data_IF_356996647817
#
_entry.id   IF_356996647817
#
_cell.length_a   1.000
_cell.length_b   1.000
_cell.length_c   1.000
_cell.angle_alpha   90.00
_cell.angle_beta   90.00
_cell.angle_gamma   90.00
#
_symmetry.space_group_name_H-M   'P 1'
#
loop_
_entity.id
_entity.type
_entity.pdbx_description
1 polymer ?
#
# COMPACT_ATOMS: atom_id res chain seq x y z
N UNK A 1 -27.98 -56.11 -2.24
CA UNK A 1 -27.83 -55.81 -3.44
C UNK A 1 -27.80 -54.38 -4.06
N UNK A 2 -26.90 -53.92 -4.53
CA UNK A 2 -25.48 -54.36 -5.09
C UNK A 2 -24.45 -53.10 -4.96
N UNK A 3 -23.54 -53.58 -4.77
CA UNK A 3 -22.13 -53.87 -5.29
C UNK A 3 -21.60 -52.70 -6.66
N UNK A 4 -19.94 -52.77 -6.22
CA UNK A 4 -19.37 -52.27 -7.47
C UNK A 4 -19.27 -50.75 -7.21
N UNK A 5 -18.13 -50.04 -7.38
CA UNK A 5 -16.48 -50.94 -7.84
C UNK A 5 -15.80 -49.37 -7.60
N UNK A 6 -14.60 -49.78 -7.25
CA UNK A 6 -13.00 -49.24 -7.67
C UNK A 6 -12.62 -48.99 -8.85
N UNK A 7 -12.25 -47.68 -9.04
CA UNK A 7 -11.51 -47.36 -10.00
C UNK A 7 -9.94 -46.75 -9.16
N UNK A 8 -8.24 -47.28 -9.07
CA UNK A 8 -7.20 -46.66 -9.11
C UNK A 8 -6.55 -46.62 -10.43
N UNK A 9 -5.40 -46.04 -10.43
CA UNK A 9 -4.60 -45.57 -12.05
C UNK A 9 -4.82 -44.29 -12.05
N UNK A 10 -3.32 -43.49 -12.20
CA UNK A 10 -2.04 -43.74 -12.45
C UNK A 10 -0.64 -42.71 -11.90
N UNK A 11 0.34 -43.34 -11.66
CA UNK A 11 1.48 -42.82 -11.59
C UNK A 11 2.20 -42.04 -13.72
N UNK A 12 2.53 -40.97 -13.03
CA UNK A 12 3.48 -40.79 -14.29
C UNK A 12 4.69 -40.06 -13.92
N UNK A 13 5.95 -40.80 -13.93
CA UNK A 13 7.25 -40.69 -13.65
C UNK A 13 7.66 -40.22 -15.26
N UNK A 14 9.01 -39.43 -14.81
CA UNK A 14 9.72 -38.86 -16.11
C UNK A 14 9.65 -37.41 -16.32
N UNK A 15 10.81 -36.82 -16.32
CA UNK A 15 12.07 -36.89 -16.37
C UNK A 15 12.57 -35.97 -17.05
N UNK A 16 13.70 -35.36 -17.08
CA UNK A 16 14.77 -34.77 -17.53
C UNK A 16 15.57 -33.35 -17.10
N UNK A 17 16.53 -33.46 -16.76
CA UNK A 17 17.86 -32.54 -16.37
C UNK A 17 18.11 -31.96 -18.01
N UNK A 18 18.23 -30.61 -17.81
CA UNK A 18 19.48 -29.93 -18.75
C UNK A 18 20.21 -28.97 -17.83
N UNK A 19 21.84 -29.48 -17.96
CA UNK A 19 22.60 -28.89 -17.42
C UNK A 19 23.45 -28.51 -18.70
N UNK A 20 23.10 -26.95 -18.65
CA UNK A 20 24.54 -26.32 -19.31
C UNK A 20 25.19 -25.17 -18.71
N UNK A 21 26.52 -24.77 -18.96
CA UNK A 21 27.65 -24.19 -18.30
C UNK A 21 27.92 -23.04 -19.00
N UNK A 22 28.88 -22.17 -17.94
CA UNK A 22 29.50 -21.12 -18.00
C UNK A 22 29.76 -20.17 -18.79
N UNK A 23 29.89 -18.78 -18.90
CA UNK A 23 31.03 -18.27 -18.99
C UNK A 23 31.49 -16.60 -18.27
N UNK A 24 32.47 -16.52 -17.72
CA UNK A 24 32.90 -15.38 -17.23
C UNK A 24 33.78 -14.80 -18.43
N UNK A 25 33.37 -13.24 -18.17
CA UNK A 25 34.64 -12.71 -18.45
C UNK A 25 34.41 -10.89 -17.80
N UNK A 26 35.74 -10.93 -17.14
CA UNK A 26 36.22 -9.73 -16.35
C UNK A 26 36.05 -8.79 -16.99
N UNK A 27 36.73 -7.75 -16.80
CA UNK A 27 37.58 -6.31 -16.47
C UNK A 27 37.07 -4.94 -17.21
N UNK A 28 36.58 -4.36 -16.61
CA UNK A 28 37.54 -2.83 -16.09
C UNK A 28 37.60 -1.41 -15.65
N UNK A 29 37.70 -1.06 -14.90
CA UNK A 29 37.46 0.32 -14.35
C UNK A 29 38.88 0.95 -14.63
N UNK A 30 39.18 2.35 -14.33
CA UNK A 30 38.27 3.29 -14.06
C UNK A 30 38.36 4.53 -14.78
N UNK A 31 37.75 5.42 -14.77
CA UNK A 31 38.48 6.94 -14.93
C UNK A 31 37.97 8.05 -14.42
N UNK A 32 38.52 8.83 -13.15
CA UNK A 32 38.11 10.13 -12.62
C UNK A 32 38.55 11.09 -13.49
N UNK A 33 37.63 12.34 -13.67
CA UNK A 33 38.16 14.26 -13.84
C UNK A 33 37.90 14.70 -12.58
N UNK A 34 38.34 15.45 -12.23
CA UNK A 34 37.93 17.18 -11.26
C UNK A 34 37.50 17.85 -11.86
N UNK A 35 36.22 18.39 -10.77
CA UNK A 35 36.38 19.86 -10.30
C UNK A 35 36.31 20.91 -10.87
N UNK A 36 35.96 21.98 -11.18
CA UNK A 36 35.88 23.05 -11.12
C UNK A 36 35.23 23.69 -10.42
N UNK A 37 35.05 25.04 -9.62
CA UNK A 37 34.31 25.94 -8.68
C UNK A 37 34.52 27.24 -9.49
N UNK A 38 33.07 28.06 -9.58
CA UNK A 38 33.11 28.97 -9.54
C UNK A 38 31.61 29.97 -9.53
N UNK A 39 31.09 30.28 -8.37
CA UNK A 39 30.20 31.62 -8.71
C UNK A 39 31.21 32.87 -8.06
N UNK A 40 30.64 33.99 -8.20
CA UNK A 40 29.65 35.07 -7.89
C UNK A 40 29.96 36.24 -9.00
N UNK A 41 28.57 36.92 -9.31
CA UNK A 41 28.53 38.29 -9.02
C UNK A 41 27.27 39.03 -9.35
N UNK A 42 27.05 39.80 -8.09
CA UNK A 42 25.83 40.68 -7.88
C UNK A 42 25.66 42.13 -8.79
N UNK A 43 24.08 41.97 -8.54
CA UNK A 43 23.80 43.64 -8.73
C UNK A 43 22.80 44.24 -8.75
N UNK A 44 22.04 44.58 -7.75
CA UNK A 44 20.72 45.43 -7.14
C UNK A 44 20.67 46.75 -7.57
N UNK A 45 19.64 47.58 -8.52
CA UNK A 45 18.56 48.31 -7.59
C UNK A 45 17.12 48.35 -7.68
N UNK A 46 16.41 48.44 -7.30
CA UNK A 46 15.70 49.82 -6.67
C UNK A 46 14.90 50.91 -7.61
N UNK A 47 13.16 50.74 -7.07
CA UNK A 47 12.75 51.78 -6.65
C UNK A 47 10.87 51.44 -7.11
N UNK A 48 10.45 52.10 -5.94
CA UNK A 48 8.86 52.39 -6.35
C UNK A 48 8.82 53.72 -5.97
N UNK A 49 7.47 54.00 -7.05
CA UNK A 49 6.50 54.53 -5.77
C UNK A 49 5.09 53.89 -6.21
N UNK A 50 4.02 54.26 -5.20
CA UNK A 50 2.55 54.22 -5.09
C UNK A 50 1.89 55.84 -5.24
N UNK A 51 0.73 56.48 -5.26
CA UNK A 51 -0.41 55.23 -5.55
C UNK A 51 -1.41 55.86 -6.47
N UNK A 52 -2.58 55.38 -6.81
CA UNK A 52 -4.04 56.40 -7.00
C UNK A 52 -5.31 55.55 -6.66
N UNK A 53 -6.44 55.69 -5.96
CA UNK A 53 -7.85 55.65 -5.75
C UNK A 53 -8.92 54.55 -6.58
N UNK A 54 -9.52 54.02 -5.51
CA UNK A 54 -10.59 52.95 -6.09
C UNK A 54 -11.87 54.48 -6.54
N UNK A 55 -12.72 53.86 -7.33
CA UNK A 55 -13.75 53.64 -6.88
C UNK A 55 -15.02 52.48 -7.03
N UNK A 56 -15.86 52.36 -6.67
CA UNK A 56 -17.24 51.86 -6.82
C UNK A 56 -17.79 50.52 -6.64
N UNK A 57 -18.63 49.88 -5.31
CA UNK A 57 -19.06 48.99 -5.36
C UNK A 57 -20.00 48.75 -6.75
N UNK A 58 -19.99 47.11 -7.00
CA UNK A 58 -20.75 46.68 -7.97
C UNK A 58 -21.60 45.70 -7.58
N UNK A 59 -23.04 45.45 -7.83
CA UNK A 59 -23.72 44.85 -7.16
C UNK A 59 -23.74 43.01 -7.34
N UNK A 60 -23.54 43.01 -6.46
CA UNK A 60 -23.15 41.29 -6.44
C UNK A 60 -24.46 41.12 -6.99
N UNK A 61 -24.91 39.97 -8.34
CA UNK A 61 -25.50 39.10 -8.85
C UNK A 61 -25.26 37.58 -8.15
N UNK A 62 -25.73 37.47 -6.90
CA UNK A 62 -25.97 36.07 -6.34
C UNK A 62 -25.65 34.97 -7.65
N UNK A 63 -24.03 34.99 -8.32
CA UNK A 63 -24.47 32.90 -8.96
C UNK A 63 -24.91 31.39 -8.39
N UNK A 64 -25.25 31.07 -8.86
CA UNK A 64 -26.17 29.54 -8.39
C UNK A 64 -24.43 28.85 -7.11
N UNK A 65 -25.39 28.69 -6.12
CA UNK A 65 -24.25 28.07 -5.13
C UNK A 65 -23.40 27.27 -6.01
N UNK A 66 -21.76 27.43 -6.33
CA UNK A 66 -21.08 26.49 -6.25
C UNK A 66 -20.54 25.95 -5.25
N UNK A 67 -20.60 24.38 -5.70
CA UNK A 67 -20.22 23.63 -4.54
C UNK A 67 -19.39 23.71 -3.86
N UNK A 68 -19.43 23.98 -2.51
CA UNK A 68 -18.31 24.28 -1.23
C UNK A 68 -17.02 23.55 -1.91
N UNK A 69 -15.66 24.34 -2.68
CA UNK A 69 -14.50 23.79 -2.81
C UNK A 69 -13.96 22.79 -1.48
N UNK A 70 -14.09 22.27 -0.87
CA UNK A 70 -13.44 21.32 0.09
C UNK A 70 -12.00 21.57 -0.66
N UNK A 71 -11.54 22.64 0.77
CA UNK A 71 -10.55 22.47 0.56
C UNK A 71 -9.41 21.32 0.83
N UNK A 72 -8.72 20.38 0.00
CA UNK A 72 -8.66 19.18 -0.01
C UNK A 72 -7.36 18.81 1.35
N UNK A 73 -7.87 17.66 1.45
CA UNK A 73 -6.96 16.83 2.83
C UNK A 73 -5.23 16.21 2.09
N UNK A 74 -5.00 17.24 1.25
CA UNK A 74 -4.43 17.15 0.52
C UNK A 74 -2.88 17.58 1.74
N UNK A 75 -2.66 16.56 2.66
CA UNK A 75 -1.26 16.37 3.72
C UNK A 75 -1.25 15.31 4.05
N UNK A 76 -1.09 14.08 3.49
CA UNK A 76 -1.01 12.57 3.44
C UNK A 76 0.22 12.42 3.65
N UNK A 77 1.24 12.44 3.80
CA UNK A 77 2.61 11.14 3.92
C UNK A 77 2.48 10.04 4.19
N UNK A 78 1.45 9.71 3.15
CA UNK A 78 1.31 7.95 3.39
C UNK A 78 3.35 7.44 2.75
N UNK A 79 4.41 7.18 3.47
CA UNK A 79 5.55 7.31 2.77
C UNK A 79 5.72 5.82 1.87
N UNK A 80 5.55 5.48 1.01
CA UNK A 80 6.54 4.11 0.53
C UNK A 80 7.72 4.52 1.25
N UNK A 81 8.31 2.80 1.77
CA UNK A 81 9.63 2.64 2.50
C UNK A 81 10.24 1.39 2.28
N UNK A 82 11.49 1.54 1.94
CA UNK A 82 11.96 0.03 2.33
C UNK A 82 12.78 0.16 3.22
N UNK A 83 12.83 -0.82 4.23
CA UNK A 83 13.26 -1.22 5.40
C UNK A 83 14.72 -1.44 5.41
N UNK A 84 15.34 -2.02 6.55
CA UNK A 84 14.44 -2.37 7.54
C UNK A 84 14.01 -1.66 8.72
N UNK A 85 12.95 -1.58 9.30
CA UNK A 85 12.75 -0.79 10.55
C UNK A 85 11.55 -2.01 11.53
N UNK A 86 12.21 -1.57 12.70
CA UNK A 86 12.07 -2.74 13.40
C UNK A 86 10.20 -2.17 13.86
N UNK A 87 9.31 -3.31 13.96
CA UNK A 87 7.69 -3.33 14.51
C UNK A 87 7.59 -3.38 15.94
N UNK A 88 7.16 -2.52 16.06
CA UNK A 88 6.49 -2.80 18.15
C UNK A 88 5.70 -4.10 18.06
N UNK A 89 5.93 -4.67 19.22
CA UNK A 89 5.03 -6.01 19.23
C UNK A 89 4.81 -5.56 20.94
N UNK A 90 3.59 -6.23 21.31
CA UNK A 90 2.91 -6.52 21.92
C UNK A 90 2.75 -7.73 22.72
N UNK A 91 3.23 -8.59 23.70
CA UNK A 91 2.86 -9.67 24.09
C UNK A 91 1.59 -9.77 24.62
N UNK A 92 0.41 -10.66 24.62
CA UNK A 92 -0.54 -10.70 24.93
C UNK A 92 -0.75 -11.63 26.10
N UNK A 93 -1.30 -11.90 27.45
CA UNK A 93 -1.68 -12.87 28.17
C UNK A 93 -2.51 -13.80 27.49
N UNK A 94 -2.88 -15.12 28.33
CA UNK A 94 -3.53 -15.87 27.62
C UNK A 94 -5.16 -15.45 28.03
N UNK A 95 -5.26 -14.83 29.21
CA UNK A 95 -6.60 -14.29 29.30
C UNK A 95 -7.21 -13.16 28.58
N UNK A 96 -6.12 -12.30 28.13
CA UNK A 96 -6.29 -11.58 27.67
C UNK A 96 -6.80 -11.63 25.94
N UNK A 97 -5.68 -12.76 25.55
CA UNK A 97 -6.39 -13.37 24.12
C UNK A 97 -7.62 -13.80 24.57
N UNK A 98 -8.00 -14.31 25.09
CA UNK A 98 -9.30 -15.37 25.16
C UNK A 98 -10.53 -14.51 25.66
N UNK A 99 -10.49 -13.26 26.08
CA UNK A 99 -11.33 -11.86 26.46
C UNK A 99 -11.22 -11.18 25.45
N UNK A 100 -10.56 -11.04 23.93
CA UNK A 100 -10.72 -10.18 22.86
C UNK A 100 -11.34 -11.54 22.20
N UNK A 101 -10.93 -12.50 21.75
CA UNK A 101 -11.76 -13.76 21.09
C UNK A 101 -13.34 -14.05 21.39
N UNK A 102 -13.43 -14.07 22.40
CA UNK A 102 -14.83 -13.82 23.33
C UNK A 102 -15.65 -12.86 22.47
N UNK A 103 -14.94 -11.25 22.54
CA UNK A 103 -15.31 -10.84 22.27
C UNK A 103 -15.71 -10.38 20.77
N UNK A 104 -14.65 -10.69 19.70
CA UNK A 104 -15.13 -10.82 18.68
C UNK A 104 -16.13 -11.98 18.06
N UNK A 105 -15.87 -13.27 18.58
CA UNK A 105 -17.01 -13.97 18.48
C UNK A 105 -18.71 -13.62 18.72
N UNK A 106 -18.36 -12.43 19.79
CA UNK A 106 -20.15 -12.32 20.45
C UNK A 106 -20.54 -11.07 19.27
N UNK A 107 -19.35 -10.31 18.37
CA UNK A 107 -19.74 -8.98 18.12
C UNK A 107 -19.15 -10.18 16.37
N UNK A 108 -19.37 -11.15 15.87
CA UNK A 108 -19.16 -11.87 14.32
C UNK A 108 -19.81 -10.62 13.58
N UNK A 109 -20.92 -10.37 13.55
CA UNK A 109 -21.16 -8.97 12.61
C UNK A 109 -20.16 -7.53 12.14
N UNK A 110 -19.13 -7.91 13.18
CA UNK A 110 -18.52 -6.40 13.56
C UNK A 110 -17.07 -6.78 13.11
N UNK A 111 -16.45 -7.74 13.39
CA UNK A 111 -15.17 -8.43 13.25
C UNK A 111 -15.33 -9.72 12.05
N UNK A 112 -14.80 -9.53 11.12
CA UNK A 112 -13.65 -11.01 10.30
C UNK A 112 -12.71 -11.62 10.89
N UNK A 113 -12.24 -12.56 11.12
CA UNK A 113 -10.78 -13.17 11.14
C UNK A 113 -10.59 -14.17 10.72
N UNK A 114 -8.94 -13.94 9.52
CA UNK A 114 -8.39 -14.61 9.10
C UNK A 114 -7.01 -15.46 9.32
N UNK A 115 -7.10 -16.51 9.19
CA UNK A 115 -6.07 -17.78 10.13
C UNK A 115 -5.08 -17.72 9.17
N UNK A 116 -3.59 -17.79 9.09
CA UNK A 116 -2.55 -18.04 8.34
C UNK A 116 -1.36 -19.52 9.41
N UNK A 117 -1.72 -20.44 9.37
CA UNK A 117 -0.38 -21.14 10.40
C UNK A 117 -0.58 -20.11 11.73
N UNK A 118 0.44 -19.95 11.83
CA UNK A 118 0.41 -19.21 13.27
C UNK A 118 0.51 -17.66 13.34
N UNK A 119 -0.26 -17.31 12.42
CA UNK A 119 -0.57 -15.81 12.36
C UNK A 119 -2.69 -15.89 12.04
N UNK A 120 -3.10 -14.77 12.80
CA UNK A 120 -4.38 -14.28 12.95
C UNK A 120 -4.13 -12.78 12.48
N UNK A 121 -5.07 -12.38 11.44
CA UNK A 121 -5.58 -11.27 10.73
C UNK A 121 -6.96 -11.21 11.67
N UNK A 122 -7.51 -10.13 12.08
CA UNK A 122 -8.23 -9.70 12.77
C UNK A 122 -8.98 -8.05 12.18
N UNK A 123 -10.20 -7.98 11.25
CA UNK A 123 -10.70 -7.09 10.81
C UNK A 123 -12.11 -6.41 11.42
N UNK A 124 -12.42 -4.93 11.59
CA UNK A 124 -13.53 -4.91 12.17
C UNK A 124 -14.29 -3.36 12.05
N UNK A 125 -14.81 -2.98 12.93
CA UNK A 125 -14.62 -1.54 13.46
C UNK A 125 -13.36 -0.72 13.49
N UNK A 126 -12.48 -1.17 13.97
CA UNK A 126 -11.10 -0.48 14.15
C UNK A 126 -9.95 -1.29 12.84
N UNK A 127 -9.12 -0.39 12.92
CA UNK A 127 -7.88 -0.77 12.37
C UNK A 127 -7.74 -1.99 12.41
N UNK A 128 -7.19 -2.70 11.16
CA UNK A 128 -6.55 -3.96 10.79
C UNK A 128 -5.87 -4.73 12.00
N UNK A 129 -5.85 -5.91 12.65
CA UNK A 129 -5.05 -6.00 14.22
C UNK A 129 -4.24 -7.26 13.40
N UNK A 130 -2.76 -7.61 13.23
CA UNK A 130 -2.07 -8.51 13.25
C UNK A 130 -1.55 -9.33 14.61
N UNK A 131 -2.24 -10.30 15.02
CA UNK A 131 -1.24 -11.10 15.89
C UNK A 131 -0.48 -12.76 15.03
N UNK A 132 0.26 -12.80 15.81
CA UNK A 132 1.56 -13.81 15.37
C UNK A 132 1.77 -14.82 16.88
N UNK A 133 2.32 -15.96 17.02
CA UNK A 133 2.85 -16.70 17.59
C UNK A 133 4.57 -16.82 16.93
N UNK A 134 5.03 -17.11 18.19
CA UNK A 134 6.74 -16.88 17.89
C UNK A 134 6.78 -18.78 16.94
N UNK A 135 6.26 -19.58 17.99
CA UNK A 135 6.12 -20.96 17.23
C UNK A 135 4.51 -21.45 17.59
N UNK A 136 4.11 -22.09 16.52
CA UNK A 136 2.66 -22.90 15.82
C UNK A 136 2.54 -23.35 17.16
N UNK A 137 2.81 -23.80 18.38
CA UNK A 137 2.66 -24.56 19.49
C UNK A 137 2.43 -23.51 20.50
N UNK A 138 3.20 -22.40 20.15
CA UNK A 138 3.62 -20.88 21.74
C UNK A 138 2.01 -20.97 22.04
N UNK A 139 1.70 -20.75 23.34
CA UNK A 139 0.53 -20.35 23.75
C UNK A 139 0.36 -18.74 23.93
N UNK A 140 1.33 -18.14 23.81
CA UNK A 140 1.49 -16.70 23.94
C UNK A 140 0.94 -16.19 22.33
N UNK A 141 0.30 -15.53 22.57
CA UNK A 141 -0.06 -14.26 21.22
C UNK A 141 0.70 -12.77 21.56
N UNK A 142 0.79 -12.77 19.90
CA UNK A 142 1.74 -11.26 20.08
C UNK A 142 1.21 -10.21 18.97
N UNK A 143 0.75 -9.11 19.29
CA UNK A 143 0.63 -8.20 18.93
C UNK A 143 1.68 -7.71 17.44
N UNK A 144 1.74 -7.68 16.19
CA UNK A 144 2.46 -6.44 15.59
C UNK A 144 1.60 -5.37 15.27
N UNK A 145 2.72 -3.81 15.57
CA UNK A 145 2.02 -2.84 14.77
C UNK A 145 2.55 -3.28 13.44
N UNK A 146 1.14 -2.82 12.76
CA UNK A 146 1.30 -2.93 11.42
C UNK A 146 2.04 -1.48 10.83
N UNK A 147 2.21 -0.53 11.63
CA UNK A 147 2.81 0.48 11.46
C UNK A 147 1.87 1.25 9.93
N UNK A 148 0.62 1.11 9.93
CA UNK A 148 -0.23 1.45 8.62
C UNK A 148 -0.26 2.73 9.11
N UNK A 149 -0.44 3.54 7.88
CA UNK A 149 -0.17 4.93 7.59
C UNK A 149 -1.08 5.96 8.47
N UNK A 150 -0.86 6.46 9.75
CA UNK A 150 -1.81 7.51 10.53
C UNK A 150 -2.50 8.23 10.27
N UNK A 151 -3.42 7.65 9.27
CA UNK A 151 -4.33 8.81 8.57
C UNK A 151 -5.77 8.18 9.34
N UNK A 152 -6.41 9.37 10.01
CA UNK A 152 -7.72 9.53 10.44
C UNK A 152 -8.59 8.77 9.03
N UNK A 153 -8.10 7.80 7.93
CA UNK A 153 -9.47 6.96 7.67
C UNK A 153 -10.41 6.25 8.48
N UNK A 154 -11.16 6.72 8.74
CA UNK A 154 -12.21 5.97 9.11
C UNK A 154 -11.92 4.65 8.77
N UNK A 155 -11.48 3.91 9.41
CA UNK A 155 -11.50 2.29 9.27
C UNK A 155 -13.14 1.58 9.29
N UNK A 156 -14.11 2.56 9.84
CA UNK A 156 -15.42 1.83 9.64
C UNK A 156 -15.70 1.00 8.42
N UNK A 157 -16.65 0.60 8.64
CA UNK A 157 -17.14 -0.65 7.86
C UNK A 157 -17.34 -0.99 6.63
N UNK A 158 -17.47 0.30 5.83
CA UNK A 158 -17.20 0.78 4.37
C UNK A 158 -16.27 -0.25 3.58
N UNK A 159 -16.28 -0.90 3.79
CA UNK A 159 -15.72 -1.60 2.43
C UNK A 159 -14.12 -1.58 2.61
N UNK A 160 -13.58 -1.97 3.39
CA UNK A 160 -12.30 -2.43 3.39
C UNK A 160 -11.77 -3.67 2.61
N UNK A 161 -10.93 -3.97 1.62
CA UNK A 161 -10.34 -5.61 1.83
C UNK A 161 -9.09 -5.83 2.84
N UNK A 162 -9.06 -6.47 2.91
CA UNK A 162 -7.19 -6.90 3.55
C UNK A 162 -6.89 -8.54 3.71
N UNK A 163 -6.04 -8.47 2.49
CA UNK A 163 -5.24 -9.85 1.89
C UNK A 163 -4.01 -10.20 2.64
N UNK A 164 -4.11 -11.55 3.50
CA UNK A 164 -2.86 -12.01 4.06
C UNK A 164 -2.49 -12.91 3.29
N UNK A 165 -0.70 -12.88 3.32
CA UNK A 165 -0.35 -14.07 2.10
C UNK A 165 1.28 -14.37 2.83
N UNK A 166 1.93 -15.36 2.20
CA UNK A 166 2.97 -15.61 2.69
C UNK A 166 3.96 -15.71 1.54
N UNK A 167 5.06 -15.33 1.09
CA UNK A 167 6.04 -15.29 0.55
C UNK A 167 7.73 -15.72 1.07
N UNK A 168 8.41 -16.17 -0.21
CA UNK A 168 9.54 -16.78 0.61
C UNK A 168 10.99 -15.99 -0.56
N UNK A 169 11.01 -14.72 -0.19
CA UNK A 169 11.56 -13.54 -0.78
C UNK A 169 13.86 -13.79 -0.32
N UNK A 170 14.30 -14.10 0.51
CA UNK A 170 15.21 -14.22 1.09
C UNK A 170 15.75 -15.82 1.10
N UNK A 171 14.94 -16.90 0.40
CA UNK A 171 15.19 -18.41 0.27
C UNK A 171 15.35 -18.90 1.17
N UNK A 172 15.12 -18.71 2.65
CA UNK A 172 15.12 -19.15 3.86
C UNK A 172 13.75 -20.00 3.96
N UNK A 173 13.94 -20.81 5.15
CA UNK A 173 12.57 -21.49 5.17
C UNK A 173 11.72 -21.11 5.76
N UNK A 174 11.65 -19.75 6.44
CA UNK A 174 10.75 -18.79 6.88
C UNK A 174 10.00 -17.99 5.84
N UNK A 175 8.60 -18.07 5.88
CA UNK A 175 8.33 -17.11 4.83
C UNK A 175 8.00 -15.81 5.75
N UNK A 176 8.16 -14.80 4.45
CA UNK A 176 8.16 -13.19 5.25
C UNK A 176 6.56 -13.01 4.76
N UNK A 177 5.66 -12.18 5.62
CA UNK A 177 4.14 -11.82 4.79
C UNK A 177 3.81 -10.82 4.30
N UNK A 178 3.17 -11.14 3.77
CA UNK A 178 2.46 -10.13 2.42
C UNK A 178 1.34 -10.03 2.95
N UNK A 179 0.75 -8.52 3.18
CA UNK A 179 0.16 -7.70 3.77
C UNK A 179 -0.74 -6.52 2.75
N UNK A 180 -2.29 -7.02 1.86
CA UNK A 180 -2.45 -5.70 1.63
C UNK A 180 -3.68 -5.26 2.37
N UNK A 181 -4.02 -4.25 2.16
CA UNK A 181 -5.13 -3.45 2.31
C UNK A 181 -5.29 -2.60 1.81
N UNK A 182 -6.56 -2.22 1.28
CA UNK A 182 -7.37 -1.53 0.55
C UNK A 182 -8.69 -0.62 1.22
N UNK A 183 -8.21 0.28 2.23
CA UNK A 183 -9.13 1.07 2.75
C UNK A 183 -9.67 1.56 1.77
N UNK A 184 -11.21 1.98 2.19
CA UNK A 184 -11.52 2.89 1.16
C UNK A 184 -12.67 3.83 2.14
N UNK A 185 -13.39 5.31 1.71
CA UNK A 185 -14.25 5.69 2.72
C UNK A 185 -15.23 6.67 1.81
N UNK A 186 -16.65 5.92 1.95
CA UNK A 186 -17.61 6.55 0.60
C UNK A 186 -18.64 7.15 1.69
N UNK A 187 -18.99 8.25 0.84
CA UNK A 187 -20.71 9.33 1.18
C UNK A 187 -21.32 9.01 -0.04
N UNK A 188 -22.18 9.72 0.31
CA UNK A 188 -23.59 10.14 -0.55
C UNK A 188 -23.07 9.68 -1.77
N UNK A 189 -22.00 11.12 -2.65
CA UNK A 189 -21.60 11.44 -3.63
C UNK A 189 -20.67 10.86 -4.19
N UNK A 190 -19.78 10.65 -3.24
CA UNK A 190 -18.42 10.55 -3.61
C UNK A 190 -17.73 9.31 -2.97
N UNK A 191 -16.35 8.84 -3.19
CA UNK A 191 -15.53 8.28 -2.30
C UNK A 191 -14.15 8.41 -2.42
N UNK A 192 -13.47 7.93 -1.57
CA UNK A 192 -11.79 7.61 -1.64
C UNK A 192 -11.45 5.95 -1.30
N UNK A 193 -10.51 5.70 -2.30
CA UNK A 193 -10.22 4.46 -2.08
C UNK A 193 -8.26 4.32 -1.94
N UNK A 194 -7.52 3.37 -1.23
CA UNK A 194 -6.36 3.73 -1.36
C UNK A 194 -5.66 2.07 -1.45
N UNK A 195 -4.70 2.10 -1.76
CA UNK A 195 -4.43 0.19 -2.17
C UNK A 195 -3.07 0.41 -1.57
N UNK A 196 -2.87 -0.61 -0.66
CA UNK A 196 -1.29 -0.52 0.36
C UNK A 196 -1.08 -1.95 0.23
N UNK A 197 0.30 -2.36 -0.02
CA UNK A 197 0.69 -3.44 0.26
C UNK A 197 2.30 -3.23 1.45
N UNK A 198 2.36 -3.77 2.14
CA UNK A 198 3.65 -4.27 3.47
C UNK A 198 3.95 -5.55 2.87
N UNK A 199 5.28 -5.88 3.32
CA UNK A 199 6.03 -6.48 3.57
C UNK A 199 6.55 -6.77 5.00
N UNK A 200 6.52 -7.89 5.71
CA UNK A 200 7.13 -8.11 7.10
C UNK A 200 8.26 -9.24 6.97
N UNK A 201 9.19 -9.36 7.67
CA UNK A 201 9.70 -10.68 7.99
C UNK A 201 9.61 -10.83 9.57
N UNK A 202 9.05 -11.50 9.57
CA UNK A 202 8.67 -12.07 11.06
C UNK A 202 9.43 -13.50 11.27
N UNK A 203 10.62 -13.43 11.08
CA UNK A 203 11.70 -14.71 11.43
C UNK A 203 12.18 -14.58 12.40
N UNK A 204 12.26 -13.71 13.20
CA UNK A 204 12.46 -13.20 14.47
C UNK A 204 11.86 -12.04 15.12
N UNK A 205 12.71 -10.79 15.39
CA UNK A 205 11.90 -9.65 15.65
C UNK A 205 11.35 -9.16 14.29
N UNK A 206 9.71 -8.86 14.08
CA UNK A 206 9.16 -8.16 13.11
C UNK A 206 9.82 -7.12 12.61
N UNK A 207 10.08 -7.21 11.23
CA UNK A 207 10.40 -5.91 10.67
C UNK A 207 9.89 -5.61 9.06
N UNK A 208 9.29 -4.47 9.04
CA UNK A 208 9.01 -3.84 7.60
C UNK A 208 10.12 -4.00 6.70
N UNK A 209 9.78 -4.81 5.85
CA UNK A 209 10.90 -4.81 4.53
C UNK A 209 10.88 -3.90 3.53
N UNK A 210 9.22 -3.69 3.05
CA UNK A 210 8.72 -3.34 1.92
C UNK A 210 6.96 -2.68 1.93
N UNK A 211 7.03 -1.32 1.84
CA UNK A 211 5.46 -0.65 2.16
C UNK A 211 5.38 -0.27 0.69
N UNK A 212 4.31 0.11 0.24
CA UNK A 212 4.47 0.53 -1.28
C UNK A 212 2.32 1.04 -1.27
N UNK A 213 2.21 2.62 -1.35
CA UNK A 213 1.39 2.77 -1.70
C UNK A 213 0.59 2.92 -3.58
N UNK A 214 0.01 1.46 -3.47
CA UNK A 214 -0.52 1.10 -4.44
C UNK A 214 -1.53 1.79 -5.89
N UNK A 215 -2.39 2.53 -5.09
CA UNK A 215 -3.14 3.46 -5.59
C UNK A 215 -3.70 4.37 -4.62
N UNK A 216 -3.94 5.39 -5.25
CA UNK A 216 -5.05 6.81 -4.53
C UNK A 216 -6.26 6.72 -5.43
N UNK A 217 -7.41 6.73 -5.24
CA UNK A 217 -8.33 6.70 -6.40
C UNK A 217 -9.55 6.93 -5.58
N UNK A 218 -10.56 8.42 -6.31
CA UNK A 218 -11.29 8.99 -6.24
C UNK A 218 -12.44 8.70 -7.06
N UNK A 219 -13.82 7.98 -6.51
CA UNK A 219 -14.70 7.77 -7.19
C UNK A 219 -15.88 8.64 -6.78
N UNK A 220 -16.74 8.99 -8.16
CA UNK A 220 -17.68 9.91 -7.99
C UNK A 220 -18.92 9.30 -8.35
N UNK A 221 -19.97 8.79 -7.65
CA UNK A 221 -21.50 8.28 -7.58
C UNK A 221 -21.99 9.38 -8.70
N UNK A 222 -22.05 8.19 -10.05
CA UNK A 222 -23.15 8.99 -11.00
C UNK A 222 -24.63 9.18 -10.66
N UNK A 223 -25.14 8.25 -10.15
CA UNK A 223 -26.37 8.02 -9.26
C UNK A 223 -26.87 9.24 -8.76
N UNK A 224 -25.89 9.30 -7.84
CA UNK A 224 -26.29 10.18 -6.65
C UNK A 224 -25.89 11.61 -7.47
N UNK A 225 -25.10 12.34 -8.63
CA UNK A 225 -24.71 13.36 -9.00
C UNK A 225 -26.09 13.35 -10.20
N UNK A 226 -26.95 12.57 -10.80
CA UNK A 226 -27.82 12.65 -11.71
C UNK A 226 -29.66 12.83 -10.69
N UNK A 227 -29.62 12.45 -9.40
CA UNK A 227 -30.49 12.45 -8.60
C UNK A 227 -30.68 13.95 -8.06
N UNK A 228 -29.30 14.85 -8.52
CA UNK A 228 -29.12 16.25 -7.85
C UNK A 228 -28.79 17.14 -9.52
N UNK A 229 -29.60 16.65 -10.34
CA UNK A 229 -29.20 17.49 -11.64
C UNK A 229 -28.42 17.40 -12.26
N UNK A 230 -26.96 16.83 -11.77
CA UNK A 230 -25.35 17.29 -12.22
C UNK A 230 -25.40 16.16 -13.19
N UNK A 231 -24.11 16.49 -14.16
CA UNK A 231 -23.39 15.43 -14.94
C UNK A 231 -22.18 15.10 -14.47
N UNK A 232 -21.99 13.68 -14.71
CA UNK A 232 -20.37 13.49 -14.59
C UNK A 232 -19.82 12.78 -15.95
N UNK A 233 -18.98 14.02 -16.11
CA UNK A 233 -18.18 13.02 -17.24
C UNK A 233 -17.56 11.83 -16.95
N UNK A 234 -17.35 10.78 -18.16
CA UNK A 234 -16.95 9.13 -17.86
C UNK A 234 -15.42 9.56 -17.67
N UNK A 235 -15.08 9.97 -17.21
CA UNK A 235 -12.99 10.25 -16.98
C UNK A 235 -13.26 11.37 -15.44
N UNK A 236 -14.21 11.41 -15.11
CA UNK A 236 -14.66 12.24 -13.53
C UNK A 236 -15.11 10.76 -12.95
N UNK A 237 -15.73 9.68 -13.49
CA UNK A 237 -16.28 8.90 -12.31
C UNK A 237 -15.17 8.24 -11.36
N UNK A 238 -14.11 7.71 -12.17
CA UNK A 238 -13.03 7.52 -11.30
C UNK A 238 -11.48 8.30 -11.90
N UNK A 239 -11.00 8.69 -10.80
CA UNK A 239 -9.83 9.66 -10.89
C UNK A 239 -8.80 8.94 -9.76
N UNK A 240 -7.63 9.20 -10.33
CA UNK A 240 -6.38 9.11 -9.23
C UNK A 240 -5.04 8.31 -10.07
N UNK A 241 -4.45 7.65 -9.00
CA UNK A 241 -2.98 7.46 -9.69
C UNK A 241 -2.67 5.42 -9.41
N UNK A 242 -2.54 5.14 -9.76
CA UNK A 242 -2.64 3.32 -9.67
C UNK A 242 -1.03 2.95 -10.13
N UNK A 243 -0.40 1.82 -9.75
CA UNK A 243 0.86 1.04 -10.21
C UNK A 243 0.73 -0.19 -9.52
N UNK A 244 1.32 -1.41 -10.30
CA UNK A 244 1.14 -2.86 -10.06
C UNK A 244 2.64 -2.87 -8.71
N UNK A 245 1.82 -3.93 -8.06
CA UNK A 245 2.55 -4.66 -7.38
C UNK A 245 2.85 -6.47 -7.50
N UNK A 246 3.94 -7.19 -7.64
CA UNK A 246 3.52 -8.31 -7.80
C UNK A 246 5.18 -9.27 -6.94
N UNK A 247 4.62 -10.16 -6.54
CA UNK A 247 5.69 -10.62 -6.18
C UNK A 247 6.57 -12.05 -7.38
N UNK A 248 7.77 -12.10 -7.88
CA UNK A 248 8.29 -12.72 -8.73
C UNK A 248 9.48 -13.44 -8.39
N UNK A 249 9.65 -14.47 -8.58
CA UNK A 249 10.95 -15.44 -8.35
C UNK A 249 12.26 -14.45 -6.76
N UNK A 250 11.02 -14.66 -5.90
CA UNK A 250 11.86 -13.90 -4.69
C UNK A 250 11.91 -12.10 -5.03
N UNK A 251 11.56 -12.00 -6.06
CA UNK A 251 11.55 -10.25 -6.13
C UNK A 251 10.56 -9.78 -5.87
N UNK A 252 10.53 -8.26 -5.22
CA UNK A 252 9.01 -7.51 -5.83
C UNK A 252 9.62 -6.87 -6.61
N UNK A 253 8.38 -6.81 -7.99
CA UNK A 253 8.38 -5.88 -8.83
C UNK A 253 7.11 -5.03 -9.39
N UNK A 254 7.45 -3.57 -8.63
CA UNK A 254 6.72 -2.63 -8.73
C UNK A 254 6.45 -2.22 -10.14
N UNK A 255 5.40 -1.64 -10.48
CA UNK A 255 5.29 -1.28 -12.20
C UNK A 255 5.18 -0.08 -12.24
N UNK A 256 4.89 0.65 -13.07
CA UNK A 256 5.07 2.29 -12.88
C UNK A 256 3.92 2.64 -12.92
N UNK A 257 3.44 4.31 -12.20
CA UNK A 257 2.61 4.74 -11.70
C UNK A 257 1.44 5.23 -12.85
N UNK A 258 0.13 4.79 -12.78
CA UNK A 258 -0.43 5.54 -13.95
C UNK A 258 -1.53 6.05 -13.54
N UNK A 259 -2.25 7.11 -14.44
CA UNK A 259 -2.99 8.28 -14.01
C UNK A 259 -4.41 7.52 -14.54
N UNK A 260 -5.38 7.48 -13.77
CA UNK A 260 -7.12 7.20 -14.10
C UNK A 260 -7.51 8.03 -14.41
N UNK A 261 -8.66 8.15 -15.09
CA UNK A 261 -9.61 9.22 -15.49
C UNK A 261 -8.88 10.56 -16.12
N UNK A 262 -9.82 11.75 -15.68
CA UNK A 262 -8.95 13.06 -15.97
C UNK A 262 -8.27 13.51 -15.03
N UNK A 263 -7.39 12.42 -14.14
CA UNK A 263 -6.43 13.20 -13.56
C UNK A 263 -5.08 13.42 -14.30
N UNK A 264 -4.58 14.44 -13.75
CA UNK A 264 -3.36 15.17 -14.28
C UNK A 264 -1.83 14.47 -13.92
N UNK A 265 -1.18 14.17 -14.98
CA UNK A 265 0.30 13.46 -14.58
C UNK A 265 1.07 13.90 -12.74
N UNK A 266 0.98 15.65 -13.14
CA UNK A 266 1.26 16.24 -11.42
C UNK A 266 0.62 16.13 -10.51
N UNK A 267 -0.61 15.60 -10.78
CA UNK A 267 -1.52 15.37 -9.34
C UNK A 267 -1.40 14.15 -8.95
N UNK A 268 -0.80 13.04 -9.03
CA UNK A 268 -0.33 11.82 -8.70
C UNK A 268 0.42 11.97 -7.44
N UNK A 269 -0.30 11.78 -6.08
CA UNK A 269 0.16 11.32 -4.98
C UNK A 269 0.79 10.37 -4.85
N UNK A 270 0.54 9.65 -5.80
CA UNK A 270 1.34 8.08 -5.89
C UNK A 270 2.98 8.47 -5.09
N UNK A 271 3.70 7.62 -4.01
CA UNK A 271 5.15 8.10 -3.65
C UNK A 271 6.19 7.90 -4.74
N UNK A 272 7.37 7.72 -3.96
CA UNK A 272 8.85 7.96 -5.06
C UNK A 272 9.05 6.92 -5.32
N UNK A 273 8.88 5.63 -4.44
CA UNK A 273 9.85 4.42 -5.48
C UNK A 273 9.61 4.05 -6.75
N UNK A 274 10.84 4.08 -7.33
CA UNK A 274 10.76 4.07 -8.92
C UNK A 274 9.98 2.66 -9.05
N UNK A 275 9.90 2.21 -10.68
CA UNK A 275 9.71 1.30 -11.37
C UNK A 275 10.37 0.31 -10.99
N UNK A 276 10.04 -0.89 -10.57
CA UNK A 276 11.60 -1.80 -11.05
C UNK A 276 11.68 -3.11 -10.17
N UNK A 277 12.65 -3.80 -9.96
CA UNK A 277 12.62 -4.98 -9.04
C UNK A 277 13.33 -4.71 -8.18
N UNK A 278 13.23 -5.35 -7.14
CA UNK A 278 13.36 -4.89 -5.78
C UNK A 278 13.56 -6.70 -5.00
N UNK A 279 15.14 -6.72 -4.85
CA UNK A 279 15.47 -8.24 -4.05
C UNK A 279 15.82 -7.46 -2.02
N UNK A 280 15.07 -8.68 -1.76
CA UNK A 280 15.05 -8.99 -0.34
C UNK A 280 16.45 -9.66 0.29
N UNK A 281 17.62 -9.30 0.59
CA UNK A 281 18.77 -9.75 1.00
C UNK A 281 19.78 -9.16 2.23
N UNK A 282 19.89 -9.95 3.05
CA UNK A 282 20.66 -10.09 4.73
C UNK A 282 19.88 -8.51 5.66
N UNK A 283 18.31 -8.95 5.20
CA UNK A 283 17.76 -8.07 6.28
C UNK A 283 17.17 -6.74 5.66
N UNK A 284 17.74 -5.90 4.53
CA UNK A 284 17.52 -5.69 3.50
C UNK A 284 16.57 -5.46 2.19
N UNK A 285 16.25 -4.80 1.31
CA UNK A 285 15.44 -4.41 0.58
C UNK A 285 16.16 -3.63 -0.46
N UNK A 286 16.48 -4.04 -1.40
CA UNK A 286 17.38 -3.23 -2.65
C UNK A 286 16.91 -3.63 -3.85
N UNK A 287 17.04 -2.31 -4.93
CA UNK A 287 16.84 -2.09 -5.96
C UNK A 287 17.39 -3.49 -6.94
N UNK A 288 17.24 -3.89 -7.65
CA UNK A 288 17.99 -4.94 -8.53
C UNK A 288 18.23 -4.85 -10.35
N UNK A 289 18.82 -4.84 -10.45
CA UNK A 289 19.50 -4.58 -12.03
C UNK A 289 19.18 -3.44 -12.50
N UNK A 290 20.45 -2.35 -11.85
CA UNK A 290 20.68 -1.18 -12.59
C UNK A 290 21.25 -1.07 -13.56
#
# INVERSE_FOLDING_TARGET
MWLFGSIRYGRFLMGAAVLFSLLACERNRPRTIEQVVAAPKASRPADSPTPKAAPVAAVQTAAPDALPEETGLLGLEVTDRTGPDTLATWPLKTAEWDSLNADWDRNKNLYSTTHLGRFRLVEGIERPRLFYQIAAHDSIWREIDLALPDVDIHWGMESGETELDTVNLDGRSAAELVLRFRPAAYGSGSGTAWDHVSILDVSSTPILIFRALLAAEEEAFVGYATMHGYEIEPGEQLTGCKRTFKVRRRELVLGPVRTIGNTKSGECALTKLPAGRYRYQNGKVLRAGK
#
